data_IF_261759800243
#
_entry.id   IF_261759800243
#
_cell.length_a   1.000
_cell.length_b   1.000
_cell.length_c   1.000
_cell.angle_alpha   90.00
_cell.angle_beta   90.00
_cell.angle_gamma   90.00
#
_symmetry.space_group_name_H-M   'P 1'
#
loop_
_entity.id
_entity.type
_entity.pdbx_description
1 polymer ?
#
# COMPACT_ATOMS: atom_id res chain seq x y z
N UNK A 1 4.29 -17.34 67.49
CA UNK A 1 2.86 -17.03 67.71
C UNK A 1 2.17 -17.04 66.11
N UNK A 2 1.89 -17.50 65.52
CA UNK A 2 0.61 -18.68 65.23
C UNK A 2 -0.81 -17.12 65.05
N UNK A 3 -1.55 -17.50 63.92
CA UNK A 3 -1.74 -18.68 62.87
C UNK A 3 -2.60 -18.03 62.31
N UNK A 4 -2.90 -18.96 60.63
CA UNK A 4 -4.12 -19.73 59.99
C UNK A 4 -5.43 -18.40 60.08
N UNK A 5 -6.01 -18.78 58.38
CA UNK A 5 -6.58 -19.76 57.66
C UNK A 5 -6.96 -18.88 56.55
N UNK A 6 -6.58 -19.76 55.17
CA UNK A 6 -7.76 -20.32 54.05
C UNK A 6 -8.66 -19.82 53.72
N UNK A 7 -8.99 -20.40 52.43
CA UNK A 7 -10.04 -20.54 52.12
C UNK A 7 -10.47 -19.90 50.13
N UNK A 8 -9.76 -19.89 49.00
CA UNK A 8 -10.21 -21.03 48.34
C UNK A 8 -11.76 -20.73 47.20
N UNK A 9 -11.70 -20.34 46.34
CA UNK A 9 -12.89 -21.06 45.46
C UNK A 9 -13.18 -20.60 44.29
N UNK A 10 -13.12 -20.56 43.31
CA UNK A 10 -14.20 -20.37 41.96
C UNK A 10 -14.80 -19.73 41.33
N UNK A 11 -13.90 -19.68 39.93
CA UNK A 11 -15.12 -19.36 38.75
C UNK A 11 -16.80 -19.67 38.54
N UNK A 12 -17.27 -19.27 37.94
CA UNK A 12 -18.18 -19.97 37.16
C UNK A 12 -17.99 -19.38 35.44
N UNK A 13 -18.07 -21.05 34.72
CA UNK A 13 -18.53 -21.00 33.51
C UNK A 13 -19.68 -20.47 32.96
N UNK A 14 -20.07 -20.32 31.54
CA UNK A 14 -21.31 -20.29 30.71
C UNK A 14 -22.64 -20.14 31.53
N UNK A 15 -23.97 -19.54 31.04
CA UNK A 15 -24.52 -19.84 29.97
C UNK A 15 -25.68 -18.62 29.76
N UNK A 16 -26.28 -18.39 28.95
CA UNK A 16 -27.01 -17.46 28.59
C UNK A 16 -27.85 -18.41 26.90
N UNK A 17 -28.88 -19.10 26.99
CA UNK A 17 -29.66 -19.40 25.53
C UNK A 17 -30.94 -19.00 26.21
N UNK A 18 -31.33 -18.59 25.33
CA UNK A 18 -33.29 -18.31 25.08
C UNK A 18 -33.47 -17.45 24.57
N UNK A 19 -33.77 -17.57 22.63
CA UNK A 19 -34.42 -17.80 22.78
C UNK A 19 -36.01 -16.58 22.10
N UNK A 20 -35.32 -16.12 20.74
CA UNK A 20 -37.07 -15.76 20.26
C UNK A 20 -36.61 -16.15 18.59
N UNK A 21 -37.85 -17.47 18.63
CA UNK A 21 -38.09 -17.74 16.82
C UNK A 21 -39.49 -16.87 16.57
N UNK A 22 -39.48 -16.45 15.64
CA UNK A 22 -40.86 -15.89 14.54
C UNK A 22 -40.86 -16.23 13.61
N UNK A 23 -41.53 -17.43 13.20
CA UNK A 23 -41.34 -18.10 11.74
C UNK A 23 -42.57 -16.89 11.02
N UNK A 24 -42.61 -16.57 9.93
CA UNK A 24 -43.40 -15.92 8.74
C UNK A 24 -43.98 -17.14 8.08
N UNK A 25 -44.83 -17.45 8.18
CA UNK A 25 -45.57 -18.79 6.82
C UNK A 25 -46.01 -17.74 5.30
N UNK A 26 -45.51 -19.16 4.79
CA UNK A 26 -45.76 -18.73 3.27
C UNK A 26 -47.60 -18.86 2.74
N UNK A 27 -48.00 -18.00 2.05
CA UNK A 27 -49.35 -17.99 1.62
C UNK A 27 -49.00 -17.89 -0.21
N UNK A 28 -49.60 -18.79 -0.77
CA UNK A 28 -50.11 -18.93 -1.81
C UNK A 28 -51.65 -19.55 -2.01
N UNK A 29 -51.68 -18.59 -2.96
CA UNK A 29 -52.54 -19.48 -4.06
C UNK A 29 -52.79 -18.42 -5.01
N UNK A 30 -53.49 -18.66 -6.99
CA UNK A 30 -54.38 -19.48 -7.26
C UNK A 30 -53.68 -19.80 -8.76
N UNK A 31 -54.57 -20.84 -9.09
CA UNK A 31 -54.09 -20.48 -10.87
C UNK A 31 -56.03 -20.64 -11.35
N UNK A 32 -56.36 -20.23 -12.96
CA UNK A 32 -57.21 -20.90 -13.75
C UNK A 32 -56.44 -20.87 -15.06
N UNK A 33 -56.81 -22.47 -15.76
CA UNK A 33 -57.01 -22.77 -16.99
C UNK A 33 -57.44 -22.19 -17.82
N UNK A 34 -56.69 -22.71 -19.49
CA UNK A 34 -57.99 -22.63 -20.73
C UNK A 34 -57.39 -22.36 -22.19
N UNK A 35 -56.40 -23.41 -22.51
CA UNK A 35 -56.57 -23.65 -24.22
C UNK A 35 -58.03 -23.12 -25.25
N UNK A 36 -57.48 -22.99 -25.98
CA UNK A 36 -57.79 -23.89 -27.83
C UNK A 36 -57.12 -23.35 -28.74
N UNK A 37 -56.21 -24.04 -29.47
CA UNK A 37 -56.20 -25.44 -30.45
C UNK A 37 -55.66 -24.07 -31.74
N UNK A 38 -55.14 -24.84 -32.81
CA UNK A 38 -53.97 -24.96 -33.90
C UNK A 38 -55.25 -24.36 -35.16
N UNK A 39 -54.22 -24.14 -36.13
CA UNK A 39 -54.61 -24.99 -37.41
C UNK A 39 -53.62 -25.21 -38.16
N UNK A 40 -53.18 -26.46 -38.65
CA UNK A 40 -52.23 -27.10 -39.13
C UNK A 40 -52.08 -26.98 -40.62
N UNK A 41 -50.91 -27.17 -41.07
CA UNK A 41 -50.16 -28.09 -42.12
C UNK A 41 -49.40 -27.35 -43.67
N UNK A 42 -48.82 -27.34 -44.08
CA UNK A 42 -48.04 -27.87 -45.25
C UNK A 42 -46.75 -28.28 -45.14
N UNK A 43 -46.71 -29.75 -45.45
CA UNK A 43 -45.44 -30.29 -45.74
C UNK A 43 -45.32 -30.27 -47.66
N UNK A 44 -43.64 -30.29 -47.72
CA UNK A 44 -43.24 -30.16 -48.53
C UNK A 44 -41.31 -31.61 -47.96
N UNK A 45 -41.93 -32.51 -49.18
CA UNK A 45 -40.00 -33.12 -48.97
C UNK A 45 -39.35 -32.08 -49.65
N UNK A 46 -37.45 -32.87 -49.34
CA UNK A 46 -36.58 -32.57 -50.24
C UNK A 46 -35.45 -32.38 -49.74
N UNK A 47 -35.01 -33.98 -49.46
CA UNK A 47 -33.23 -34.66 -49.27
C UNK A 47 -32.15 -33.90 -48.97
N UNK A 48 -31.46 -34.59 -48.43
CA UNK A 48 -29.84 -34.47 -48.44
C UNK A 48 -28.89 -33.47 -47.20
N UNK A 49 -28.65 -33.90 -45.93
CA UNK A 49 -27.77 -34.32 -45.28
C UNK A 49 -26.32 -33.65 -45.66
N UNK A 50 -26.10 -32.72 -44.57
CA UNK A 50 -24.80 -32.99 -44.11
C UNK A 50 -24.69 -32.87 -42.42
N UNK A 51 -24.75 -33.59 -41.73
CA UNK A 51 -24.50 -34.17 -39.95
C UNK A 51 -23.64 -33.39 -39.68
N UNK A 52 -23.61 -32.03 -39.72
CA UNK A 52 -23.22 -30.85 -38.42
C UNK A 52 -23.24 -31.43 -37.01
N UNK A 53 -22.54 -32.34 -36.55
CA UNK A 53 -22.83 -33.14 -34.88
C UNK A 53 -22.42 -31.48 -34.06
N UNK A 54 -23.57 -31.08 -32.81
CA UNK A 54 -22.90 -30.12 -31.71
C UNK A 54 -22.00 -30.95 -30.86
N UNK A 55 -20.66 -31.06 -31.56
CA UNK A 55 -19.50 -30.91 -30.37
C UNK A 55 -19.89 -30.21 -29.13
N UNK A 56 -19.72 -30.20 -28.16
CA UNK A 56 -19.19 -29.58 -27.21
C UNK A 56 -18.38 -27.96 -27.37
N UNK A 57 -18.87 -27.22 -27.95
CA UNK A 57 -18.27 -26.19 -27.31
C UNK A 57 -17.55 -25.57 -26.10
N UNK A 58 -16.90 -26.54 -25.49
CA UNK A 58 -15.64 -26.17 -24.61
C UNK A 58 -14.86 -25.10 -25.24
N UNK A 59 -15.42 -23.65 -25.05
CA UNK A 59 -14.50 -22.50 -25.48
C UNK A 59 -13.46 -22.24 -24.94
N UNK A 60 -11.77 -23.11 -25.64
CA UNK A 60 -10.67 -23.40 -24.80
C UNK A 60 -10.05 -21.80 -24.38
N UNK A 61 -9.87 -21.94 -23.25
CA UNK A 61 -9.28 -20.52 -22.84
C UNK A 61 -8.00 -20.43 -23.58
N UNK A 62 -8.35 -19.16 -24.41
CA UNK A 62 -6.61 -18.74 -25.28
C UNK A 62 -5.41 -18.68 -24.41
N UNK A 63 -4.44 -18.23 -24.83
CA UNK A 63 -3.25 -18.30 -24.29
C UNK A 63 -3.07 -17.24 -23.39
N UNK A 64 -3.31 -15.66 -24.36
CA UNK A 64 -3.57 -14.21 -23.25
C UNK A 64 -4.71 -14.63 -22.66
N UNK A 65 -5.62 -15.05 -22.38
CA UNK A 65 -6.80 -15.01 -21.54
C UNK A 65 -5.99 -15.80 -20.28
N UNK A 66 -5.67 -16.96 -20.34
CA UNK A 66 -4.36 -17.68 -19.22
C UNK A 66 -3.75 -16.63 -18.59
N UNK A 67 -2.82 -16.36 -19.37
CA UNK A 67 -1.66 -15.36 -18.85
C UNK A 67 -2.66 -13.88 -18.16
N UNK A 68 -3.85 -13.32 -18.82
CA UNK A 68 -4.34 -12.36 -18.42
C UNK A 68 -4.92 -13.10 -16.46
N UNK A 69 -5.41 -14.36 -16.75
CA UNK A 69 -5.90 -14.91 -15.38
C UNK A 69 -4.62 -15.04 -14.29
N UNK A 70 -3.93 -15.37 -14.91
CA UNK A 70 -2.39 -16.00 -13.47
C UNK A 70 -2.27 -14.26 -13.62
N UNK A 71 -1.74 -13.22 -14.36
CA UNK A 71 -1.38 -12.25 -13.67
C UNK A 71 -1.95 -11.62 -12.75
N UNK A 72 -3.56 -11.69 -12.49
CA UNK A 72 -4.18 -10.60 -11.94
C UNK A 72 -4.01 -11.54 -10.41
N UNK A 73 -4.23 -13.05 -10.48
CA UNK A 73 -4.06 -14.11 -9.62
C UNK A 73 -3.07 -14.14 -9.00
N UNK A 74 -1.82 -13.96 -9.50
CA UNK A 74 -0.55 -13.33 -8.52
C UNK A 74 -0.42 -12.08 -8.17
N UNK A 75 -0.94 -11.15 -8.81
CA UNK A 75 -1.17 -10.11 -8.37
C UNK A 75 -1.36 -9.69 -6.90
N UNK A 76 -3.15 -10.61 -7.18
CA UNK A 76 -4.14 -10.32 -5.71
C UNK A 76 -3.24 -11.08 -5.12
N UNK A 77 -2.31 -12.10 -4.64
CA UNK A 77 -1.70 -12.80 -3.94
C UNK A 77 -0.38 -12.01 -3.50
N UNK A 78 -0.08 -11.34 -4.42
CA UNK A 78 0.91 -10.22 -3.94
C UNK A 78 0.92 -9.56 -2.64
N UNK A 79 -0.43 -9.08 -3.38
CA UNK A 79 -1.26 -7.50 -2.35
C UNK A 79 -1.62 -7.95 -1.01
N UNK A 80 -2.11 -9.69 -0.87
CA UNK A 80 -2.42 -10.04 0.18
C UNK A 80 -1.10 -10.24 1.57
N UNK A 81 0.05 -10.78 0.60
CA UNK A 81 0.96 -11.16 1.53
C UNK A 81 1.96 -9.74 1.83
N UNK A 82 2.10 -9.05 0.63
CA UNK A 82 2.75 -7.93 0.95
C UNK A 82 2.51 -6.80 1.25
N UNK A 83 0.84 -6.19 1.25
CA UNK A 83 0.48 -5.36 1.65
C UNK A 83 -0.66 -5.55 2.39
N UNK A 84 -1.04 -6.40 2.72
CA UNK A 84 -2.53 -6.47 3.85
C UNK A 84 -1.97 -7.47 4.75
N UNK A 85 -0.63 -8.16 4.40
CA UNK A 85 0.10 -9.03 5.73
C UNK A 85 -1.16 -10.52 6.46
N UNK A 86 -1.41 -10.73 4.83
CA UNK A 86 -2.93 -11.94 5.26
C UNK A 86 -3.11 -12.77 4.19
N UNK A 87 -2.46 -13.78 4.11
CA UNK A 87 -1.96 -14.17 2.68
C UNK A 87 -3.26 -15.43 2.58
N UNK A 88 -4.05 -15.59 1.50
CA UNK A 88 -4.93 -16.64 1.08
C UNK A 88 -4.05 -18.17 0.85
N UNK A 89 -2.91 -18.31 0.24
CA UNK A 89 -2.35 -19.34 -0.70
C UNK A 89 -1.24 -20.05 0.50
N UNK A 90 -0.58 -21.14 0.23
CA UNK A 90 0.55 -21.21 0.29
C UNK A 90 1.47 -20.95 -0.61
N UNK A 91 2.92 -20.79 -0.05
CA UNK A 91 4.14 -20.25 -0.89
C UNK A 91 4.31 -21.74 -1.85
N UNK A 92 4.02 -22.29 -1.66
CA UNK A 92 4.09 -24.04 -2.52
C UNK A 92 2.97 -23.64 -3.93
N UNK A 93 1.40 -22.57 -3.39
CA UNK A 93 0.56 -22.67 -4.21
C UNK A 93 1.03 -21.40 -5.22
N UNK A 94 1.86 -20.45 -4.52
CA UNK A 94 1.99 -19.33 -5.07
C UNK A 94 3.02 -19.32 -6.08
N UNK A 95 3.90 -20.06 -5.86
CA UNK A 95 5.37 -20.77 -6.79
C UNK A 95 4.84 -21.57 -7.75
N UNK A 96 3.69 -21.91 -7.84
CA UNK A 96 3.28 -23.10 -8.45
C UNK A 96 2.21 -22.15 -9.71
N UNK A 97 1.72 -21.24 -9.38
CA UNK A 97 1.34 -19.80 -9.89
C UNK A 97 2.42 -18.96 -11.10
N UNK A 98 3.40 -18.81 -10.11
CA UNK A 98 4.20 -18.38 -11.31
C UNK A 98 4.88 -19.02 -12.13
N UNK A 99 5.05 -20.27 -11.64
CA UNK A 99 5.92 -21.18 -12.80
C UNK A 99 5.25 -21.53 -13.75
N UNK A 100 3.82 -21.53 -14.10
CA UNK A 100 3.08 -21.61 -14.83
C UNK A 100 2.90 -20.61 -15.64
N UNK A 101 3.15 -19.37 -15.37
CA UNK A 101 3.23 -17.63 -15.80
C UNK A 101 4.61 -17.99 -16.62
N UNK A 102 5.59 -18.50 -15.93
CA UNK A 102 6.81 -18.68 -16.68
C UNK A 102 7.29 -19.39 -17.91
N UNK A 103 6.31 -20.88 -17.61
CA UNK A 103 5.94 -21.49 -18.64
C UNK A 103 5.50 -20.79 -19.58
N UNK A 104 3.96 -20.06 -19.65
CA UNK A 104 3.53 -19.87 -20.78
C UNK A 104 4.14 -18.86 -21.60
N UNK A 105 4.74 -17.93 -20.53
CA UNK A 105 5.44 -16.75 -21.60
C UNK A 105 6.84 -16.72 -21.89
N UNK A 106 7.62 -18.29 -21.71
CA UNK A 106 8.19 -18.64 -22.22
C UNK A 106 8.07 -19.66 -24.00
N UNK A 107 6.61 -20.18 -23.87
CA UNK A 107 6.00 -20.42 -25.05
C UNK A 107 5.35 -19.66 -25.70
N UNK A 108 5.14 -18.49 -25.21
CA UNK A 108 4.42 -16.79 -26.20
C UNK A 108 4.95 -15.78 -25.93
N UNK A 109 6.49 -15.35 -26.17
CA UNK A 109 6.86 -14.60 -26.39
C UNK A 109 6.60 -13.20 -26.17
N UNK A 110 5.67 -13.29 -27.31
CA UNK A 110 5.01 -12.17 -28.15
C UNK A 110 3.92 -11.40 -26.88
N UNK A 111 3.77 -12.24 -26.09
CA UNK A 111 2.22 -11.86 -24.83
C UNK A 111 3.06 -11.76 -23.94
N UNK A 112 3.95 -11.39 -23.68
CA UNK A 112 5.01 -10.83 -22.24
C UNK A 112 4.66 -9.48 -22.50
N UNK A 113 4.17 -9.06 -21.10
CA UNK A 113 3.97 -7.45 -21.14
C UNK A 113 5.43 -7.14 -19.75
N UNK A 114 5.19 -5.71 -19.76
CA UNK A 114 6.64 -5.18 -19.12
C UNK A 114 6.55 -4.98 -17.75
N UNK A 115 4.82 -5.05 -17.34
CA UNK A 115 4.49 -5.28 -15.93
C UNK A 115 3.99 -6.63 -15.36
N UNK A 116 4.23 -7.78 -16.08
CA UNK A 116 3.95 -8.26 -15.67
C UNK A 116 4.83 -9.32 -14.49
N UNK A 117 4.44 -10.11 -13.57
CA UNK A 117 5.17 -10.31 -11.99
C UNK A 117 6.27 -11.28 -12.68
N UNK A 118 6.70 -11.78 -13.50
CA UNK A 118 8.15 -12.22 -14.04
C UNK A 118 9.05 -11.44 -13.99
N UNK A 119 9.12 -10.31 -14.66
CA UNK A 119 9.15 -9.15 -15.17
C UNK A 119 10.13 -8.31 -14.06
N UNK A 120 9.81 -8.76 -12.70
CA UNK A 120 10.19 -7.94 -10.97
C UNK A 120 11.33 -8.11 -11.61
N UNK A 121 12.60 -8.75 -11.19
CA UNK A 121 13.73 -9.14 -11.52
C UNK A 121 14.31 -9.48 -12.30
N UNK A 122 14.47 -8.72 -13.52
CA UNK A 122 15.35 -8.89 -15.11
C UNK A 122 16.35 -7.93 -15.07
N UNK A 123 16.93 -8.26 -16.45
CA UNK A 123 17.88 -7.38 -16.96
C UNK A 123 19.43 -7.21 -16.25
N UNK A 124 19.96 -7.27 -17.08
CA UNK A 124 21.57 -6.36 -16.99
C UNK A 124 21.51 -5.29 -15.94
N UNK A 125 23.13 -5.43 -15.03
CA UNK A 125 23.06 -4.55 -13.87
C UNK A 125 23.26 -2.72 -14.67
N UNK A 126 23.02 -2.23 -14.17
CA UNK A 126 23.08 -0.39 -14.50
C UNK A 126 23.94 0.03 -14.82
N UNK A 127 24.59 0.70 -15.71
CA UNK A 127 26.17 0.88 -15.36
C UNK A 127 26.09 2.55 -14.26
N UNK A 128 24.98 3.35 -14.48
CA UNK A 128 24.25 4.12 -13.00
C UNK A 128 23.17 4.44 -13.22
N UNK A 129 23.00 5.58 -12.68
CA UNK A 129 21.73 6.13 -12.41
C UNK A 129 21.39 7.61 -12.75
N UNK A 130 20.41 7.48 -14.08
CA UNK A 130 20.49 9.25 -14.48
C UNK A 130 19.58 10.09 -13.47
N UNK A 131 20.16 11.53 -13.49
CA UNK A 131 19.54 12.44 -12.69
C UNK A 131 18.44 13.06 -13.35
N UNK A 132 16.75 12.84 -12.70
CA UNK A 132 15.76 13.20 -13.02
C UNK A 132 14.95 14.11 -12.15
N UNK A 133 14.61 15.18 -12.90
CA UNK A 133 13.68 16.71 -11.62
C UNK A 133 12.02 15.78 -12.22
N UNK A 134 11.81 16.12 -10.77
CA UNK A 134 10.60 15.64 -9.98
C UNK A 134 9.95 16.67 -10.48
N UNK A 135 8.16 15.89 -11.17
CA UNK A 135 7.03 16.96 -11.69
C UNK A 135 6.99 18.36 -10.61
N UNK A 136 6.86 17.73 -8.97
CA UNK A 136 6.89 18.73 -8.43
C UNK A 136 7.72 18.71 -7.18
N UNK A 137 8.57 19.73 -6.49
CA UNK A 137 9.66 19.80 -5.51
C UNK A 137 8.61 19.00 -4.18
N UNK A 138 9.82 17.79 -3.81
CA UNK A 138 9.62 17.17 -2.64
C UNK A 138 10.21 17.26 -1.69
N UNK A 139 9.68 18.60 -0.72
CA UNK A 139 10.19 19.62 -0.12
C UNK A 139 10.24 18.59 0.97
N UNK A 140 10.76 19.42 2.11
CA UNK A 140 11.00 18.72 3.57
C UNK A 140 9.61 18.96 4.45
N UNK A 141 9.54 18.84 5.69
CA UNK A 141 8.87 19.08 6.37
C UNK A 141 9.26 20.42 7.34
N UNK A 142 8.21 21.05 8.30
CA UNK A 142 9.25 21.13 9.40
C UNK A 142 8.75 20.50 10.92
N UNK A 143 9.85 20.57 11.20
CA UNK A 143 9.66 19.59 12.71
C UNK A 143 9.10 20.47 14.29
N UNK A 144 8.16 19.30 14.93
CA UNK A 144 7.96 19.85 16.25
C UNK A 144 8.59 19.19 16.90
N UNK A 145 8.59 18.91 18.67
CA UNK A 145 9.20 18.21 19.20
C UNK A 145 8.56 18.53 20.60
N UNK A 146 7.41 19.00 20.71
CA UNK A 146 6.73 18.84 22.20
C UNK A 146 5.13 19.39 21.71
N UNK A 147 4.16 19.47 22.52
CA UNK A 147 3.05 19.60 22.23
C UNK A 147 2.61 21.09 22.55
N UNK A 148 3.63 21.71 22.64
CA UNK A 148 3.60 23.48 22.40
C UNK A 148 3.69 24.30 21.18
N UNK A 149 4.79 23.32 21.00
CA UNK A 149 5.02 23.57 19.26
C UNK A 149 3.80 22.97 18.26
N UNK A 150 3.51 22.16 18.45
CA UNK A 150 2.23 21.23 17.37
C UNK A 150 0.92 22.49 17.72
N UNK A 151 0.57 22.53 18.82
CA UNK A 151 -0.20 24.36 18.74
C UNK A 151 0.09 24.95 18.73
N UNK A 152 1.11 26.02 18.62
CA UNK A 152 1.64 26.67 17.90
C UNK A 152 1.81 26.27 16.04
N UNK A 153 1.82 25.31 15.95
CA UNK A 153 1.69 25.42 14.25
C UNK A 153 0.12 25.06 14.05
N UNK A 154 -0.86 24.54 14.88
CA UNK A 154 -2.23 24.84 14.19
C UNK A 154 -2.87 26.13 14.53
N UNK A 155 -2.45 26.82 15.45
CA UNK A 155 -2.74 28.43 15.44
C UNK A 155 -2.25 28.90 14.73
N UNK A 156 -0.90 28.91 13.65
CA UNK A 156 -0.08 29.55 12.32
C UNK A 156 -1.29 29.67 11.36
N UNK A 157 -1.22 27.97 11.73
CA UNK A 157 -2.13 27.38 10.00
C UNK A 157 -3.42 28.05 9.58
N UNK A 158 -4.34 28.06 11.19
CA UNK A 158 -6.18 28.51 11.23
C UNK A 158 -5.45 30.08 10.89
N UNK A 159 -4.65 30.60 11.51
CA UNK A 159 -4.25 31.94 11.45
C UNK A 159 -4.12 32.44 9.35
N UNK A 160 -3.19 32.00 9.14
CA UNK A 160 -2.79 31.78 7.78
C UNK A 160 -4.39 31.59 6.65
N UNK A 161 -5.04 30.85 7.26
CA UNK A 161 -6.26 30.48 6.39
C UNK A 161 -7.34 31.44 6.73
N UNK A 162 -7.31 32.06 7.74
CA UNK A 162 -8.30 33.16 7.92
C UNK A 162 -7.96 34.53 7.11
N UNK A 163 -6.45 35.01 6.56
CA UNK A 163 -5.77 35.77 6.28
C UNK A 163 -6.34 35.22 4.67
N UNK A 164 -6.16 33.70 4.40
CA UNK A 164 -6.46 33.18 3.08
C UNK A 164 -8.21 33.49 2.78
N UNK A 165 -8.94 34.14 3.43
CA UNK A 165 -9.78 34.03 3.30
C UNK A 165 -10.90 32.83 3.38
N UNK A 166 -10.29 31.48 4.33
CA UNK A 166 -11.13 30.69 4.33
C UNK A 166 -11.02 30.03 6.33
N UNK A 167 -11.68 30.96 6.91
CA UNK A 167 -11.20 30.47 8.39
C UNK A 167 -11.92 28.93 8.80
N UNK A 168 -11.41 28.56 9.69
CA UNK A 168 -11.39 27.29 10.62
C UNK A 168 -11.52 27.42 11.96
N UNK A 169 -12.39 27.10 12.71
CA UNK A 169 -12.42 26.94 14.29
C UNK A 169 -11.76 26.19 14.65
N UNK A 170 -11.89 24.73 13.73
CA UNK A 170 -11.10 23.41 13.80
C UNK A 170 -10.65 23.04 12.79
N UNK A 171 -9.39 22.41 12.79
CA UNK A 171 -8.96 22.05 11.65
C UNK A 171 -8.94 20.50 11.87
N UNK A 172 -9.11 19.75 10.44
CA UNK A 172 -9.49 18.35 10.11
C UNK A 172 -7.53 17.81 10.11
N UNK A 173 -7.28 16.91 10.44
CA UNK A 173 -5.98 16.59 10.16
C UNK A 173 -5.71 14.77 10.13
N UNK A 174 -4.77 14.53 9.29
CA UNK A 174 -4.72 13.34 9.16
C UNK A 174 -3.32 13.59 9.76
N UNK A 175 -3.03 12.23 10.56
CA UNK A 175 -1.66 12.19 11.35
C UNK A 175 -1.48 10.75 11.20
N UNK A 176 -0.06 10.38 10.36
CA UNK A 176 0.36 9.23 9.18
C UNK A 176 2.00 9.01 10.12
N UNK A 177 2.27 7.82 10.56
CA UNK A 177 3.38 7.06 10.55
C UNK A 177 4.49 8.00 10.38
N UNK A 178 5.45 8.68 10.77
CA UNK A 178 7.07 8.84 9.89
C UNK A 178 7.94 7.70 9.51
N UNK A 179 7.47 7.38 8.92
CA UNK A 179 8.45 6.11 8.18
C UNK A 179 9.57 6.41 8.23
N UNK A 180 10.52 5.87 9.20
CA UNK A 180 12.47 6.03 8.90
C UNK A 180 12.95 5.10 7.57
N UNK A 181 13.07 6.14 6.29
CA UNK A 181 13.53 5.30 5.24
C UNK A 181 14.16 6.00 4.23
N UNK A 182 14.26 5.99 2.77
CA UNK A 182 14.52 6.87 1.84
C UNK A 182 12.70 6.78 0.70
N UNK A 183 12.45 8.58 0.95
CA UNK A 183 12.07 8.95 -0.15
C UNK A 183 11.83 8.45 -1.69
N UNK A 184 10.92 8.43 -1.75
CA UNK A 184 10.77 7.78 -3.36
C UNK A 184 9.51 8.45 -4.15
N UNK A 185 9.85 8.71 -5.18
CA UNK A 185 8.38 9.02 -6.01
C UNK A 185 8.32 7.94 -7.63
N UNK A 186 6.87 7.67 -7.52
CA UNK A 186 6.37 6.22 -8.38
C UNK A 186 5.95 7.33 -9.81
N UNK A 187 5.83 7.12 -10.94
CA UNK A 187 5.33 7.26 -11.62
C UNK A 187 4.34 5.74 -12.47
N UNK A 188 3.29 6.03 -12.49
CA UNK A 188 2.42 5.48 -13.13
C UNK A 188 1.99 6.39 -14.75
N UNK A 189 1.48 5.20 -15.16
CA UNK A 189 0.79 5.72 -16.91
C UNK A 189 -0.17 5.04 -17.70
N UNK A 190 -1.66 5.35 -17.67
CA UNK A 190 -2.69 4.32 -17.67
C UNK A 190 -2.18 3.15 -16.81
N UNK A 191 -2.33 2.89 -15.35
CA UNK A 191 -1.77 2.24 -14.53
C UNK A 191 -0.73 1.39 -13.94
N UNK A 192 -0.06 1.59 -14.97
CA UNK A 192 1.70 0.84 -15.11
C UNK A 192 2.47 1.68 -14.70
N UNK A 193 3.54 1.57 -13.83
CA UNK A 193 4.79 2.00 -13.63
C UNK A 193 5.63 2.18 -14.42
N UNK A 194 6.03 3.28 -15.00
CA UNK A 194 7.01 3.30 -15.71
C UNK A 194 7.95 4.20 -15.20
N UNK A 195 8.19 4.45 -14.13
CA UNK A 195 9.22 4.88 -13.37
C UNK A 195 9.61 5.43 -11.88
N UNK A 196 10.80 5.26 -10.89
CA UNK A 196 10.88 4.90 -9.47
C UNK A 196 11.94 6.29 -9.63
N UNK A 197 11.59 7.26 -8.72
CA UNK A 197 12.93 8.54 -8.35
C UNK A 197 13.40 8.48 -7.14
N UNK A 198 14.36 7.87 -6.69
CA UNK A 198 14.94 9.02 -5.46
C UNK A 198 14.45 10.26 -5.14
N UNK A 199 14.01 10.57 -3.80
CA UNK A 199 14.27 12.37 -3.56
C UNK A 199 15.23 12.84 -4.38
N UNK A 200 16.87 12.93 -4.02
CA UNK A 200 17.98 13.48 -4.16
C UNK A 200 17.90 14.71 -3.15
N UNK A 201 17.44 15.86 -3.91
CA UNK A 201 18.13 17.35 -3.15
C UNK A 201 16.32 17.71 -2.99
N UNK A 202 15.75 16.72 -3.45
CA UNK A 202 14.33 17.53 -3.67
C UNK A 202 13.82 18.21 -4.75
N UNK A 203 14.45 18.50 -5.84
CA UNK A 203 14.47 18.83 -6.69
C UNK A 203 14.89 17.64 -8.15
N UNK A 204 15.51 16.96 -8.03
CA UNK A 204 16.35 15.79 -8.70
C UNK A 204 16.54 15.08 -8.05
N UNK A 205 16.33 13.84 -8.45
CA UNK A 205 16.53 12.53 -8.29
C UNK A 205 17.39 11.56 -9.16
N UNK A 206 17.83 10.34 -8.74
CA UNK A 206 17.96 9.37 -9.08
C UNK A 206 16.88 8.32 -10.05
N UNK A 207 16.69 7.86 -11.45
CA UNK A 207 16.33 7.26 -11.91
C UNK A 207 16.36 5.68 -11.14
N UNK A 208 15.46 4.98 -10.26
CA UNK A 208 16.10 3.80 -9.97
C UNK A 208 14.82 3.03 -10.17
N UNK A 209 14.32 3.10 -11.49
CA UNK A 209 13.00 2.49 -11.50
C UNK A 209 12.98 0.93 -11.97
N UNK A 210 14.43 0.02 -12.23
CA UNK A 210 14.83 -1.26 -12.13
C UNK A 210 15.03 -1.52 -10.37
N UNK A 211 15.41 -1.18 -9.20
CA UNK A 211 15.76 -1.60 -8.40
C UNK A 211 14.67 -1.21 -7.85
N UNK A 212 13.21 -0.39 -7.75
CA UNK A 212 11.73 -0.23 -7.36
C UNK A 212 10.73 -1.24 -7.86
N UNK A 213 11.27 -1.81 -9.39
CA UNK A 213 10.64 -2.80 -9.83
C UNK A 213 10.39 -4.28 -8.65
N UNK A 214 11.73 -4.40 -8.32
CA UNK A 214 12.43 -5.90 -7.16
C UNK A 214 11.56 -5.53 -6.07
N UNK A 215 11.16 -4.83 -5.39
CA UNK A 215 9.92 -4.45 -4.36
C UNK A 215 8.71 -4.73 -4.85
N UNK A 216 8.69 -5.99 -4.13
CA UNK A 216 7.04 -6.62 -3.93
C UNK A 216 5.84 -5.95 -3.81
N UNK A 217 6.12 -4.86 -2.85
CA UNK A 217 5.01 -4.16 -2.00
C UNK A 217 4.69 -3.17 -3.15
N UNK A 218 5.03 -3.20 -4.24
CA UNK A 218 5.40 -2.21 -4.98
C UNK A 218 4.45 -2.92 -6.22
N UNK A 219 3.12 -2.34 -6.48
CA UNK A 219 2.77 -3.16 -7.86
C UNK A 219 3.06 -2.59 -8.98
N UNK A 220 3.52 -3.45 -9.85
CA UNK A 220 3.87 -3.10 -11.36
C UNK A 220 2.96 -2.80 -12.07
N UNK A 221 1.71 -2.91 -11.26
CA UNK A 221 0.30 -1.95 -12.69
C UNK A 221 -0.85 -2.32 -11.42
N UNK A 222 -1.22 -0.82 -11.51
CA UNK A 222 -2.77 -1.04 -10.30
C UNK A 222 -3.96 -1.31 -10.57
N UNK A 223 -4.13 -1.81 -9.62
CA UNK A 223 -5.50 -2.28 -9.59
C UNK A 223 -6.66 -1.53 -10.43
N UNK A 224 -7.86 -1.97 -11.10
CA UNK A 224 -8.22 -1.45 -11.96
C UNK A 224 -7.67 -0.82 -13.30
N UNK A 225 -8.72 0.38 -13.80
CA UNK A 225 -7.90 0.60 -14.94
C UNK A 225 -7.82 2.61 -14.32
N UNK A 226 -6.70 2.53 -13.57
CA UNK A 226 -6.11 4.19 -13.19
C UNK A 226 -5.96 5.20 -14.80
N UNK A 227 -6.92 6.38 -14.42
CA UNK A 227 -6.40 6.43 -15.94
C UNK A 227 -5.58 7.35 -16.05
N UNK A 228 -4.32 8.35 -17.29
CA UNK A 228 -3.37 8.83 -17.49
C UNK A 228 -2.00 8.46 -16.65
N UNK A 229 -1.44 9.83 -16.52
CA UNK A 229 -0.51 9.63 -15.53
C UNK A 229 -0.46 10.05 -13.98
N UNK A 230 -0.39 9.07 -13.41
CA UNK A 230 -0.03 9.55 -11.82
C UNK A 230 1.68 9.43 -10.84
N UNK A 231 1.76 10.60 -9.98
CA UNK A 231 2.38 10.45 -9.22
C UNK A 231 2.31 9.90 -8.02
N UNK A 232 3.17 8.94 -7.51
CA UNK A 232 2.51 8.54 -6.17
C UNK A 232 3.93 8.66 -5.13
N UNK A 233 3.93 9.36 -4.46
CA UNK A 233 4.83 9.30 -2.88
C UNK A 233 5.23 8.87 -2.10
N UNK A 234 6.33 7.97 -1.53
CA UNK A 234 5.91 7.08 -0.49
C UNK A 234 7.68 7.52 0.07
N UNK A 235 7.47 5.94 1.28
CA UNK A 235 8.77 6.00 1.43
C UNK A 235 9.13 4.30 1.32
N UNK A 236 10.35 4.00 0.82
CA UNK A 236 11.27 2.66 0.80
C UNK A 236 11.95 2.53 2.37
N UNK A 237 11.54 1.54 3.07
CA UNK A 237 12.42 1.16 4.22
C UNK A 237 12.73 -0.60 4.40
N UNK A 238 13.34 -0.48 5.01
CA UNK A 238 13.82 -1.82 5.40
C UNK A 238 13.02 -2.69 6.66
N UNK A 239 12.19 -3.51 6.55
CA UNK A 239 11.34 -3.75 7.33
C UNK A 239 12.49 -4.67 8.83
N UNK A 240 12.12 -4.60 10.28
CA UNK A 240 13.28 -4.88 11.27
C UNK A 240 13.50 -6.96 10.98
N UNK A 241 12.34 -7.37 10.77
CA UNK A 241 13.24 -8.77 10.42
C UNK A 241 14.07 -8.80 9.14
N UNK A 242 14.17 -8.06 8.09
CA UNK A 242 15.02 -8.18 7.49
C UNK A 242 15.97 -7.69 7.32
N UNK A 243 16.19 -6.68 7.98
CA UNK A 243 17.43 -5.96 8.59
C UNK A 243 17.93 -6.73 9.35
N UNK A 244 17.75 -7.52 10.27
CA UNK A 244 18.20 -8.30 11.55
C UNK A 244 18.56 -9.35 10.86
N UNK A 245 18.09 -10.21 9.90
CA UNK A 245 18.61 -11.07 8.76
C UNK A 245 19.83 -10.89 8.15
N UNK A 246 19.75 -9.50 7.57
CA UNK A 246 20.97 -9.06 6.90
C UNK A 246 21.87 -8.90 7.57
N UNK A 247 21.97 -8.13 8.48
CA UNK A 247 23.27 -8.51 9.76
C UNK A 247 23.59 -9.36 9.99
N UNK A 248 23.03 -10.29 10.37
CA UNK A 248 23.35 -11.67 10.77
C UNK A 248 23.85 -12.50 9.41
N UNK A 249 23.59 -12.38 8.22
CA UNK A 249 24.09 -12.67 7.18
C UNK A 249 25.88 -11.94 6.97
N UNK A 250 25.85 -11.00 7.69
CA UNK A 250 26.89 -9.73 7.33
C UNK A 250 28.15 -10.70 8.35
N UNK A 251 27.42 -10.71 9.76
CA UNK A 251 28.84 -11.03 10.26
C UNK A 251 28.80 -12.24 10.17
N UNK A 252 28.44 -13.24 9.77
CA UNK A 252 28.68 -14.80 8.76
C UNK A 252 29.67 -15.20 8.08
N UNK A 253 29.96 -13.79 7.63
CA UNK A 253 30.68 -13.10 6.82
C UNK A 253 32.17 -12.49 6.59
N UNK A 254 31.90 -12.07 8.35
CA UNK A 254 33.02 -10.91 8.42
C UNK A 254 33.04 -9.75 7.87
N UNK A 255 31.81 -9.30 7.41
CA UNK A 255 31.35 -7.85 6.86
C UNK A 255 31.28 -6.92 8.04
N UNK A 256 31.21 -5.81 7.58
CA UNK A 256 30.46 -4.40 8.37
C UNK A 256 29.07 -4.14 8.57
N UNK A 257 28.56 -5.02 9.57
CA UNK A 257 26.97 -4.89 9.77
C UNK A 257 26.64 -3.27 9.49
N UNK A 258 24.81 -3.26 8.87
CA UNK A 258 24.56 -1.82 9.05
C UNK A 258 24.38 -0.87 10.33
N UNK A 259 24.35 0.34 10.52
CA UNK A 259 24.23 0.65 11.72
C UNK A 259 22.95 0.74 11.89
N UNK A 260 21.60 1.05 10.57
CA UNK A 260 20.48 1.15 11.09
C UNK A 260 19.74 0.93 9.81
N UNK A 261 18.13 0.87 9.77
CA UNK A 261 17.75 0.16 8.66
C UNK A 261 17.11 0.94 7.58
N UNK A 262 17.71 2.43 7.81
CA UNK A 262 17.45 3.59 7.04
C UNK A 262 18.68 3.12 5.87
N UNK A 263 20.28 3.54 6.77
CA UNK A 263 21.21 3.82 5.89
C UNK A 263 21.19 2.12 5.34
N UNK A 264 20.76 1.18 5.48
CA UNK A 264 20.70 -0.44 4.96
C UNK A 264 19.33 -0.17 3.66
N UNK A 265 18.60 0.42 3.90
CA UNK A 265 17.48 0.76 2.65
C UNK A 265 18.12 1.65 1.75
N UNK A 266 18.70 2.94 2.31
CA UNK A 266 19.57 3.68 1.22
C UNK A 266 20.90 3.51 0.55
N UNK A 267 21.53 2.42 0.80
CA UNK A 267 22.16 1.92 0.31
C UNK A 267 22.03 0.94 -0.62
N UNK A 268 20.77 0.20 -0.75
CA UNK A 268 19.99 -1.41 -1.34
C UNK A 268 19.46 -0.14 -2.21
N UNK A 269 18.94 0.60 -2.19
CA UNK A 269 18.08 1.34 -3.67
C UNK A 269 19.00 2.03 -4.62
N UNK A 270 20.57 2.05 -4.20
CA UNK A 270 21.64 2.52 -5.41
C UNK A 270 22.32 1.68 -5.68
N UNK A 271 22.11 0.11 -5.27
CA UNK A 271 22.94 -1.11 -5.79
C UNK A 271 22.75 -1.16 -7.43
N UNK A 272 23.80 -1.32 -8.57
CA UNK A 272 23.64 -1.39 -9.65
C UNK A 272 23.15 -3.02 -10.02
N UNK A 273 22.78 -3.34 -9.54
CA UNK A 273 22.53 -4.59 -10.10
C UNK A 273 21.13 -4.86 -8.64
N UNK A 274 20.09 -4.88 -9.84
CA UNK A 274 18.76 -5.60 -9.30
C UNK A 274 18.23 -6.80 -8.29
N UNK A 275 19.38 -7.37 -8.92
CA UNK A 275 19.39 -8.88 -8.00
C UNK A 275 19.73 -8.77 -6.66
N UNK A 276 20.19 -7.89 -6.30
CA UNK A 276 21.25 -7.77 -5.30
C UNK A 276 20.16 -6.96 -4.17
N UNK A 277 19.45 -5.92 -4.95
CA UNK A 277 18.08 -5.27 -4.56
C UNK A 277 16.85 -6.05 -3.73
N UNK A 278 16.69 -7.45 -5.09
CA UNK A 278 15.29 -8.24 -4.55
C UNK A 278 16.09 -9.17 -3.27
N UNK A 279 16.97 -9.31 -3.08
CA UNK A 279 17.32 -10.03 -2.35
C UNK A 279 17.32 -9.30 -0.45
N UNK A 280 17.47 -8.09 -0.45
CA UNK A 280 17.51 -7.47 0.78
C UNK A 280 15.90 -7.28 1.17
N UNK A 281 14.90 -7.51 0.37
CA UNK A 281 13.56 -7.84 1.18
C UNK A 281 13.17 -6.09 1.52
N UNK A 282 13.49 -4.84 0.61
CA UNK A 282 12.94 -3.80 0.96
C UNK A 282 11.30 -4.11 1.30
N UNK A 283 10.62 -3.05 1.43
CA UNK A 283 8.91 -2.98 1.86
C UNK A 283 8.99 -1.35 1.36
N UNK A 284 7.96 -0.84 0.67
CA UNK A 284 7.38 0.53 0.96
C UNK A 284 6.21 0.94 1.58
N UNK A 285 5.60 2.05 2.13
CA UNK A 285 4.88 2.86 2.23
C UNK A 285 4.28 3.83 1.16
N UNK A 286 2.93 4.65 0.73
CA UNK A 286 2.47 5.53 0.05
C UNK A 286 2.36 6.53 0.45
N UNK A 287 2.25 7.26 0.53
CA UNK A 287 1.42 8.70 1.36
C UNK A 287 0.76 9.86 0.96
N UNK A 288 1.34 9.68 -0.65
CA UNK A 288 0.88 11.02 -0.91
C UNK A 288 0.65 10.71 -2.89
N UNK A 289 -0.78 11.25 -3.58
CA UNK A 289 -0.58 11.31 -4.77
C UNK A 289 -0.53 13.10 -5.37
N UNK A 290 -0.35 12.51 -6.58
CA UNK A 290 -0.31 13.86 -7.55
C UNK A 290 -0.90 13.22 -9.17
N UNK A 291 -1.65 14.05 -9.26
CA UNK A 291 -2.20 13.82 -10.86
C UNK A 291 -2.83 15.19 -11.02
N UNK A 292 -3.48 15.30 -12.50
CA UNK A 292 -4.36 16.08 -12.89
C UNK A 292 -5.94 16.09 -12.06
N UNK A 293 -6.18 17.11 -11.61
CA UNK A 293 -7.08 17.90 -10.27
C UNK A 293 -8.26 17.05 -10.44
N UNK A 294 -8.25 16.63 -11.78
CA UNK A 294 -9.96 15.70 -12.23
C UNK A 294 -9.40 14.30 -10.99
N UNK A 295 -8.69 13.69 -10.74
CA UNK A 295 -8.07 12.47 -10.60
C UNK A 295 -7.66 12.47 -8.89
N UNK A 296 -6.95 13.51 -8.80
CA UNK A 296 -7.16 14.27 -7.06
C UNK A 296 -8.35 14.43 -6.36
N UNK A 297 -8.65 13.52 -5.28
CA UNK A 297 -9.88 13.62 -4.41
C UNK A 297 -9.77 15.27 -3.54
N UNK A 298 -10.57 15.45 -3.07
CA UNK A 298 -11.17 16.88 -2.21
C UNK A 298 -10.21 16.55 -0.87
N UNK A 299 -10.07 15.49 -0.21
CA UNK A 299 -9.05 15.23 0.60
C UNK A 299 -8.08 14.31 0.86
N UNK A 300 -7.15 14.53 1.59
CA UNK A 300 -5.71 13.70 1.86
C UNK A 300 -6.30 11.97 2.12
N UNK A 301 -7.26 11.90 3.45
CA UNK A 301 -7.82 10.55 3.39
C UNK A 301 -8.23 10.36 2.49
N UNK A 302 -9.10 10.63 1.80
CA UNK A 302 -9.85 9.87 0.43
C UNK A 302 -8.93 9.68 -0.68
N UNK A 303 -7.40 10.36 -0.55
CA UNK A 303 -6.53 9.94 -1.16
C UNK A 303 -5.66 8.68 -0.58
N UNK A 304 -5.57 8.68 0.74
CA UNK A 304 -5.06 7.72 1.01
C UNK A 304 -6.12 6.03 0.29
N UNK A 305 -7.21 6.26 0.93
CA UNK A 305 -8.14 5.08 0.67
C UNK A 305 -8.21 4.84 -0.99
N UNK A 306 -8.07 5.82 -2.14
CA UNK A 306 -7.65 5.67 -3.22
C UNK A 306 -6.54 4.76 -3.69
N UNK A 307 -5.43 5.02 -3.30
CA UNK A 307 -4.04 4.66 -3.39
C UNK A 307 -4.37 2.84 -2.68
N UNK A 308 -4.70 2.78 -2.11
CA UNK A 308 -5.12 1.58 -1.02
C UNK A 308 -5.94 0.99 -1.90
N UNK A 309 -7.25 1.44 -2.44
CA UNK A 309 -7.58 0.67 -3.35
C UNK A 309 -7.27 0.27 -5.10
N UNK A 310 -6.27 0.91 -5.05
CA UNK A 310 -5.11 0.55 -6.61
C UNK A 310 -4.08 -0.63 -6.12
N UNK A 311 -4.20 -0.87 -4.96
CA UNK A 311 -3.41 -1.98 -4.67
C UNK A 311 -2.01 -1.77 -3.85
N UNK A 312 -1.62 -0.47 -3.73
CA UNK A 312 -0.47 0.50 -3.29
C UNK A 312 -0.76 0.06 -1.86
N UNK A 313 1.04 0.02 -1.47
CA UNK A 313 0.73 0.16 -0.05
C UNK A 313 0.55 1.24 1.05
N UNK A 314 -0.29 1.53 1.36
CA UNK A 314 -0.53 2.31 2.12
C UNK A 314 -0.55 2.33 4.05
N UNK A 315 -0.23 2.89 5.13
CA UNK A 315 0.01 2.56 6.40
C UNK A 315 -1.23 2.70 6.79
N UNK A 316 -1.29 1.11 7.45
CA UNK A 316 -2.54 0.92 8.12
C UNK A 316 -3.05 1.68 9.17
N UNK A 317 -2.27 2.65 10.22
CA UNK A 317 -2.36 3.41 11.29
C UNK A 317 -2.41 4.76 11.19
N UNK A 318 -2.58 5.57 9.98
CA UNK A 318 -3.24 6.72 9.77
C UNK A 318 -4.59 6.84 10.68
N UNK A 319 -4.50 8.04 11.28
CA UNK A 319 -6.21 8.23 11.87
C UNK A 319 -6.49 9.71 11.42
N UNK A 320 -7.52 10.38 11.03
CA UNK A 320 -8.18 11.52 10.35
C UNK A 320 -8.63 11.81 12.32
N UNK A 321 -8.18 13.10 12.81
CA UNK A 321 -8.06 13.85 13.91
C UNK A 321 -8.28 15.20 13.62
N UNK A 322 -9.75 15.47 14.57
CA UNK A 322 -10.72 16.78 14.77
C UNK A 322 -10.12 17.69 15.34
N UNK A 323 -8.85 18.73 15.40
CA UNK A 323 -8.26 19.71 15.84
C UNK A 323 -6.91 18.97 16.46
N UNK A 324 -6.09 19.94 16.70
CA UNK A 324 -4.98 19.58 17.66
C UNK A 324 -4.73 18.46 19.14
N UNK A 325 -6.02 18.91 19.28
CA UNK A 325 -5.90 17.56 20.68
C UNK A 325 -6.01 16.33 20.52
N UNK A 326 -6.74 16.18 19.33
CA UNK A 326 -7.15 14.85 18.90
C UNK A 326 -5.69 14.36 18.23
N UNK A 327 -4.63 15.31 17.70
CA UNK A 327 -3.62 15.07 16.75
C UNK A 327 -2.30 14.58 18.36
N UNK A 328 -2.92 15.75 18.88
CA UNK A 328 -1.45 15.22 21.07
C UNK A 328 -1.87 14.14 21.06
N UNK A 329 -3.43 12.91 21.11
CA UNK A 329 -3.75 11.97 21.57
C UNK A 329 -3.13 10.97 20.48
N UNK A 330 -3.01 11.24 19.56
CA UNK A 330 -2.35 9.91 18.46
C UNK A 330 -0.86 9.77 18.74
N UNK A 331 -0.46 11.25 18.96
CA UNK A 331 1.22 11.24 19.34
C UNK A 331 1.69 10.32 20.50
N UNK A 332 0.64 10.87 20.99
CA UNK A 332 1.02 10.12 23.06
C UNK A 332 0.75 8.29 22.46
N UNK A 333 -0.11 7.65 22.29
CA UNK A 333 -0.66 6.52 21.62
C UNK A 333 0.58 6.08 20.91
N UNK A 334 1.27 6.99 19.75
CA UNK A 334 1.98 5.88 19.00
C UNK A 334 4.00 6.01 19.76
N UNK A 335 3.71 7.00 21.06
CA UNK A 335 4.90 7.08 21.33
C UNK A 335 5.41 5.66 21.91
N UNK A 336 4.57 5.06 22.60
CA UNK A 336 5.06 3.95 22.90
C UNK A 336 4.69 2.61 22.26
N UNK A 337 3.39 2.87 21.45
CA UNK A 337 3.12 1.60 20.15
C UNK A 337 4.00 1.49 19.37
N UNK A 338 5.07 2.45 18.92
CA UNK A 338 5.63 2.02 17.94
C UNK A 338 7.24 1.00 18.20
N UNK A 339 7.39 0.48 19.33
CA UNK A 339 8.01 -0.46 18.99
C UNK A 339 7.63 -1.54 19.33
N UNK A 340 6.60 -2.08 18.46
CA UNK A 340 5.59 -3.05 18.15
C UNK A 340 5.86 -3.45 17.05
N UNK A 341 6.15 -2.11 16.33
CA UNK A 341 6.14 -2.00 14.54
C UNK A 341 7.29 -2.82 14.10
N UNK A 342 7.14 -3.63 12.77
CA UNK A 342 7.82 -4.22 11.95
C UNK A 342 8.76 -3.05 11.35
N UNK A 343 8.66 -1.84 11.41
CA UNK A 343 9.33 -0.98 10.79
C UNK A 343 9.83 0.28 11.62
N UNK A 344 11.41 0.77 11.56
CA UNK A 344 10.91 1.96 12.14
C UNK A 344 10.08 3.19 11.90
N UNK A 345 9.66 4.21 13.04
CA UNK A 345 9.24 5.23 12.64
C UNK A 345 9.97 6.22 13.55
N UNK A 346 10.51 7.43 13.15
CA UNK A 346 10.88 8.38 14.23
C UNK A 346 9.81 10.02 14.77
N UNK A 347 8.38 9.43 14.50
CA UNK A 347 7.40 10.13 14.48
C UNK A 347 6.12 10.26 14.23
N UNK A 348 5.79 11.61 13.74
CA UNK A 348 4.20 11.30 13.03
C UNK A 348 4.31 12.82 11.99
N UNK A 349 3.49 12.17 10.90
CA UNK A 349 3.27 13.55 10.36
C UNK A 349 2.07 13.54 9.90
N UNK A 350 1.73 15.32 10.55
CA UNK A 350 0.62 15.75 10.77
C UNK A 350 0.26 16.40 9.00
N UNK A 351 -0.77 16.09 8.49
CA UNK A 351 -1.16 17.05 6.84
C UNK A 351 -2.50 17.42 7.70
N UNK A 352 -2.81 18.60 7.39
CA UNK A 352 -4.44 19.02 6.94
C UNK A 352 -5.26 18.36 5.58
N UNK A 353 -6.05 17.92 5.83
CA UNK A 353 -6.82 17.21 5.23
C UNK A 353 -7.46 17.61 4.13
N UNK A 354 -8.24 19.12 4.37
CA UNK A 354 -8.52 19.64 3.02
C UNK A 354 -7.25 20.09 1.83
N UNK A 355 -7.58 19.13 0.62
CA UNK A 355 -6.54 19.73 -0.09
C UNK A 355 -6.41 20.93 -0.98
N UNK A 356 -7.66 21.82 -1.38
CA UNK A 356 -7.99 22.91 -1.97
C UNK A 356 -7.28 23.81 -0.14
N UNK A 357 -7.13 23.79 0.77
CA UNK A 357 -6.41 24.31 1.62
C UNK A 357 -5.49 24.19 1.65
N UNK A 358 -4.81 23.48 1.14
CA UNK A 358 -3.49 23.10 1.71
C UNK A 358 -2.92 23.97 0.32
N UNK A 359 -3.63 24.08 -0.80
CA UNK A 359 -3.03 25.09 -2.22
C UNK A 359 -2.96 26.73 -1.61
N UNK A 360 -3.91 27.02 -0.93
CA UNK A 360 -3.81 28.40 -0.65
C UNK A 360 -2.90 28.66 0.63
N UNK A 361 -2.26 27.76 1.69
CA UNK A 361 -1.69 27.72 2.55
C UNK A 361 -0.32 28.31 2.14
N UNK A 362 -0.29 27.08 0.91
CA UNK A 362 1.10 27.60 0.02
C UNK A 362 2.24 26.49 0.84
N UNK A 363 3.31 27.31 0.33
CA UNK A 363 4.52 26.34 1.20
C UNK A 363 5.78 27.83 1.47
N UNK A 364 6.57 27.47 2.60
CA UNK A 364 7.82 28.39 2.41
C UNK A 364 8.68 28.08 1.22
N UNK A 365 9.71 28.55 1.71
CA UNK A 365 11.24 27.97 0.41
C UNK A 365 11.19 26.99 0.80
N UNK A 366 10.66 25.92 1.57
CA UNK A 366 11.67 25.24 2.37
C UNK A 366 10.15 23.69 2.82
N UNK A 367 9.35 24.40 3.18
CA UNK A 367 8.67 23.38 3.95
C UNK A 367 7.10 23.85 3.62
N UNK A 368 6.38 23.27 3.29
CA UNK A 368 4.72 23.47 3.07
C UNK A 368 4.21 24.30 4.39
N UNK A 369 3.14 25.04 4.42
CA UNK A 369 2.35 25.77 5.75
C UNK A 369 1.41 24.41 6.42
N UNK A 370 0.85 24.15 5.77
CA UNK A 370 -0.05 22.81 6.18
C UNK A 370 0.54 21.51 6.55
N UNK A 371 1.50 21.00 6.79
CA UNK A 371 1.98 19.79 7.56
C UNK A 371 3.27 20.10 8.14
N UNK A 372 3.96 19.16 9.29
CA UNK A 372 4.61 19.13 10.37
C UNK A 372 5.04 17.81 10.57
N UNK A 373 6.26 17.74 10.63
CA UNK A 373 6.48 16.35 11.57
C UNK A 373 6.64 16.72 13.03
N UNK A 374 6.05 15.72 13.74
CA UNK A 374 5.71 15.95 15.15
C UNK A 374 7.39 14.69 15.76
N UNK A 375 8.36 14.94 16.12
CA UNK A 375 9.53 14.08 15.90
C UNK A 375 9.33 13.38 18.05
N UNK A 376 9.57 11.82 17.63
CA UNK A 376 9.41 11.40 19.13
C UNK A 376 10.83 11.93 19.88
N UNK A 377 10.74 11.81 21.41
CA UNK A 377 12.46 12.10 21.68
C UNK A 377 13.42 10.24 21.18
N UNK A 378 14.63 11.06 20.64
CA UNK A 378 15.43 10.33 20.39
C UNK A 378 15.84 9.30 21.71
N UNK A 379 15.97 8.00 21.34
CA UNK A 379 16.25 7.11 22.60
C UNK A 379 17.93 7.16 22.93
N UNK A 380 18.07 7.74 24.06
CA UNK A 380 19.05 7.75 24.72
C UNK A 380 19.65 6.76 25.40
N UNK A 381 20.47 6.02 25.22
CA UNK A 381 20.95 4.81 26.24
C UNK A 381 22.60 5.44 26.35
N UNK A 382 22.75 5.78 27.77
CA UNK A 382 23.97 6.02 28.22
C UNK A 382 24.80 3.99 28.51
N UNK A 383 25.60 3.90 27.37
CA UNK A 383 26.52 2.75 27.71
C UNK A 383 28.10 2.96 27.97
N UNK A 384 28.36 1.81 28.65
CA UNK A 384 29.92 1.95 29.11
C UNK A 384 30.79 1.64 28.59
N UNK A 385 31.89 2.76 27.75
CA UNK A 385 32.59 1.61 26.81
C UNK A 385 33.96 1.33 27.95
N UNK A 386 33.99 0.19 27.23
CA UNK A 386 35.21 -0.62 28.34
C UNK A 386 36.42 -0.58 27.77
N UNK A 387 37.42 0.02 28.07
CA UNK A 387 39.09 -0.17 27.43
C UNK A 387 39.41 -1.52 27.55
#
# INVERSE_FOLDING_TARGET
MGGHLQGAGRDPVDRLRAAKGGRLCRARPAQPRGLPAEPRARRADGAAGLRVGPGPLTTAVTPAERLADLRARIRHHEERYYVLDDPEISDAEFDALLKELEGLEREHPDLVSPDSPTQRVGGRPVEGFDTVRHSEPMLSLDNSYNPEELKAFDERLRRGLAEAGAPLDVAPYVAELKIDGLSISLTYEDGRLVRGITRGDGFRGEDVTSNVRTIRAIPLALAGAAPGRLEVRGEVYLPRPAFERLNREREEREEPVFANPRNAASGTMRQLDPKQVARRGLSAFVYQLIADASLVPARHSEALARLRAWGLPVDGHWRLCEGVDAVLAYCDEWKEARHRLPFDTDGVVIKLDELALRARLGATSKFPRWAVAFKFPAEQATTRLLR
#
